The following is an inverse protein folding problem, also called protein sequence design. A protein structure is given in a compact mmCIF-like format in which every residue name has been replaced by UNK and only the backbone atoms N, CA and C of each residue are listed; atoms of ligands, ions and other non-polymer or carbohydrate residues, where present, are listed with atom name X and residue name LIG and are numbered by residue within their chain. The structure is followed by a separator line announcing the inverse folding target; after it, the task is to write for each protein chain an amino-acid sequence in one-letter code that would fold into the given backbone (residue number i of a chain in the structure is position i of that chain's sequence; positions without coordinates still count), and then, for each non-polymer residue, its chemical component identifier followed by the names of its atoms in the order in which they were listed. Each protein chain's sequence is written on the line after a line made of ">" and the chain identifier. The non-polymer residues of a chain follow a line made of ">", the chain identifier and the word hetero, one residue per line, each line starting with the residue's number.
data_IF_420465279975
#
_entry.id   IF_420465279975
#
_cell.length_a   1.000
_cell.length_b   1.000
_cell.length_c   1.000
_cell.angle_alpha   90.00
_cell.angle_beta   90.00
_cell.angle_gamma   90.00
#
_symmetry.space_group_name_H-M   'P 1'
#
loop_
_entity.id
_entity.type
_entity.pdbx_description
1 polymer ?
#
# COMPACT_ATOMS: atom_id res chain seq x y z
N UNK A 1 -14.61 -6.29 -12.09
CA UNK A 1 -16.01 -5.74 -12.03
C UNK A 1 -16.18 -4.89 -10.13
N UNK A 2 -16.81 -3.91 -10.12
CA UNK A 2 -16.80 -3.36 -9.22
C UNK A 2 -18.11 -3.14 -8.04
N UNK A 3 -17.96 -2.52 -6.83
CA UNK A 3 -19.29 -3.68 -5.66
C UNK A 3 -20.67 -2.65 -6.14
N UNK A 4 -20.50 -1.74 -7.54
CA UNK A 4 -21.91 -1.46 -8.14
C UNK A 4 -23.07 -0.43 -6.66
N UNK A 5 -22.67 -0.07 -6.12
CA UNK A 5 -23.57 0.78 -4.77
C UNK A 5 -23.90 2.44 -5.88
N UNK A 6 -24.70 2.99 -5.26
CA UNK A 6 -25.26 3.82 -5.59
C UNK A 6 -24.18 5.45 -4.84
N UNK A 7 -24.01 4.94 -3.55
CA UNK A 7 -22.84 6.01 -3.08
C UNK A 7 -21.51 4.45 -2.32
N UNK A 8 -20.53 5.60 -2.26
CA UNK A 8 -19.61 4.67 -0.98
C UNK A 8 -18.75 5.97 -0.91
N UNK A 9 -18.40 5.73 0.51
CA UNK A 9 -17.57 6.15 1.45
C UNK A 9 -16.72 5.49 2.48
N UNK A 10 -15.25 6.53 2.70
CA UNK A 10 -14.71 5.45 3.30
C UNK A 10 -14.32 6.62 4.57
N UNK A 11 -14.12 5.91 6.01
CA UNK A 11 -13.31 6.60 7.39
C UNK A 11 -12.13 7.25 6.85
N UNK A 12 -12.05 8.72 7.63
CA UNK A 12 -10.69 8.83 7.32
C UNK A 12 -9.54 8.58 8.30
N UNK A 13 -8.60 8.47 7.97
CA UNK A 13 -7.52 8.02 8.81
C UNK A 13 -7.77 8.52 10.46
N UNK A 14 -7.69 10.22 10.42
CA UNK A 14 -8.04 10.63 11.80
C UNK A 14 -9.51 9.77 12.56
N UNK A 15 -10.17 10.47 11.74
CA UNK A 15 -11.54 9.12 12.02
C UNK A 15 -11.47 8.01 12.77
N UNK A 16 -10.65 6.80 12.22
CA UNK A 16 -10.32 5.84 12.55
C UNK A 16 -9.52 5.54 13.72
N UNK A 17 -8.39 6.31 13.74
CA UNK A 17 -8.21 7.01 15.41
C UNK A 17 -8.75 7.27 16.22
N UNK A 18 -9.84 8.10 16.26
CA UNK A 18 -10.89 8.55 16.71
C UNK A 18 -11.68 7.51 17.79
N UNK A 19 -12.05 6.67 16.31
CA UNK A 19 -13.30 5.71 16.33
C UNK A 19 -12.38 4.91 17.53
N UNK A 20 -11.50 4.56 17.61
CA UNK A 20 -10.41 3.32 18.68
C UNK A 20 -9.87 4.33 19.66
N UNK A 21 -9.68 5.04 20.33
CA UNK A 21 -9.69 6.16 21.18
C UNK A 21 -8.11 6.30 21.71
N UNK A 22 -7.77 6.88 20.21
CA UNK A 22 -6.96 8.20 20.37
C UNK A 22 -7.40 9.30 19.64
N UNK A 23 -6.80 10.52 19.95
CA UNK A 23 -7.12 11.86 19.98
C UNK A 23 -7.28 12.50 17.96
N UNK A 24 -5.87 11.67 17.22
CA UNK A 24 -5.49 11.56 15.94
C UNK A 24 -4.30 10.87 15.81
N UNK A 25 -4.04 10.94 14.40
CA UNK A 25 -2.28 10.21 13.98
C UNK A 25 -1.36 11.04 14.13
N UNK A 26 -0.93 10.56 14.82
CA UNK A 26 0.99 10.90 14.79
C UNK A 26 1.61 10.46 13.24
N UNK A 27 1.77 11.46 12.56
CA UNK A 27 2.20 11.17 11.23
C UNK A 27 4.01 10.69 11.27
N UNK A 28 4.52 11.41 12.62
CA UNK A 28 6.32 10.80 12.50
C UNK A 28 6.12 9.62 13.70
N UNK A 29 5.27 9.24 14.46
CA UNK A 29 5.34 8.13 15.27
C UNK A 29 4.05 7.69 14.96
N UNK A 30 3.69 6.89 14.30
CA UNK A 30 1.87 6.18 14.20
C UNK A 30 1.61 5.37 15.79
N UNK A 31 0.93 5.34 16.09
CA UNK A 31 0.50 5.03 17.57
C UNK A 31 0.22 3.45 17.14
N UNK A 32 -0.47 3.28 15.91
CA UNK A 32 -0.85 1.86 15.40
C UNK A 32 -0.21 1.35 13.94
N UNK A 33 -0.48 0.21 13.73
CA UNK A 33 0.24 -0.38 12.64
C UNK A 33 -1.09 -0.22 11.14
N UNK A 34 -0.61 0.91 10.17
CA UNK A 34 -2.03 1.46 9.69
C UNK A 34 -1.53 1.31 8.13
N UNK A 35 -0.34 1.00 7.91
CA UNK A 35 0.18 0.37 6.58
C UNK A 35 -0.79 0.07 5.30
N UNK A 36 -1.74 -0.65 5.91
CA UNK A 36 -2.60 -0.76 4.77
C UNK A 36 -3.27 0.01 4.32
N UNK A 37 -3.79 1.42 5.03
CA UNK A 37 -4.45 2.33 4.61
C UNK A 37 -3.43 3.70 4.18
N UNK A 38 -1.76 3.34 5.00
CA UNK A 38 -1.44 4.69 4.35
C UNK A 38 -0.07 4.90 3.42
N UNK A 39 0.62 3.24 3.52
CA UNK A 39 1.16 2.96 2.69
C UNK A 39 2.59 3.12 3.95
N UNK A 40 2.23 3.29 4.71
CA UNK A 40 3.31 4.02 5.52
C UNK A 40 4.34 3.01 6.55
N UNK A 41 4.71 1.84 6.12
CA UNK A 41 5.38 0.47 6.40
C UNK A 41 7.06 0.78 7.13
N UNK A 42 6.91 0.27 8.80
CA UNK A 42 8.37 0.76 9.02
C UNK A 42 9.31 0.40 8.52
N UNK A 43 9.36 -0.69 7.80
CA UNK A 43 10.16 -1.77 6.69
C UNK A 43 9.98 -1.58 5.42
N UNK A 44 11.42 -1.96 4.43
CA UNK A 44 11.18 -2.04 3.71
C UNK A 44 10.29 -2.95 3.06
N UNK A 45 9.24 -2.86 1.47
CA UNK A 45 8.71 -4.02 1.08
C UNK A 45 9.94 -4.89 -0.05
N UNK A 46 10.21 -5.77 0.32
CA UNK A 46 11.33 -6.68 -0.48
C UNK A 46 10.88 -7.05 -2.02
N UNK A 47 9.98 -7.55 -1.37
CA UNK A 47 8.51 -8.33 -2.29
C UNK A 47 8.45 -7.26 -3.63
N UNK A 48 7.77 -6.05 -3.20
CA UNK A 48 7.09 -5.46 -4.09
C UNK A 48 8.46 -4.63 -4.72
N UNK A 49 9.59 -4.06 -4.05
CA UNK A 49 10.84 -3.61 -4.82
C UNK A 49 11.69 -4.60 -5.55
N UNK A 50 11.39 -5.94 -5.44
CA UNK A 50 11.58 -6.86 -6.86
C UNK A 50 11.05 -7.54 -7.34
N UNK A 51 9.23 -7.10 -7.37
CA UNK A 51 8.52 -7.48 -8.28
C UNK A 51 8.46 -6.05 -9.59
N UNK A 52 8.80 -4.67 -8.53
CA UNK A 52 9.01 -3.53 -9.86
C UNK A 52 10.50 -4.24 -10.54
N UNK A 53 11.79 -3.79 -9.86
CA UNK A 53 12.42 -4.89 -10.79
C UNK A 53 12.31 -5.74 -12.30
N UNK A 54 11.55 -6.94 -11.62
CA UNK A 54 11.35 -8.05 -12.62
C UNK A 54 10.57 -7.20 -13.45
N UNK A 55 10.13 -6.28 -13.51
CA UNK A 55 9.17 -5.59 -14.56
C UNK A 55 9.77 -4.85 -15.69
N UNK A 56 11.50 -4.30 -14.97
CA UNK A 56 12.11 -3.59 -15.71
C UNK A 56 13.15 -4.45 -16.16
N UNK A 57 13.63 -5.67 -16.48
CA UNK A 57 14.24 -6.85 -17.30
C UNK A 57 13.48 -7.03 -18.68
N UNK A 58 14.54 -6.42 -19.61
CA UNK A 58 14.22 -6.30 -21.52
C UNK A 58 13.88 -8.14 -21.00
N UNK A 59 13.14 -8.30 -22.50
CA UNK A 59 12.62 -9.93 -22.61
C UNK A 59 14.32 -10.61 -22.98
N UNK A 60 14.04 -11.62 -22.57
CA UNK A 60 15.29 -12.71 -22.86
C UNK A 60 15.49 -12.76 -24.28
N UNK A 61 16.33 -12.60 -24.98
CA UNK A 61 16.66 -12.71 -26.20
C UNK A 61 16.83 -13.96 -26.50
N UNK A 62 16.10 -14.44 -27.02
CA UNK A 62 16.20 -16.40 -27.64
C UNK A 62 17.35 -16.63 -28.28
N UNK A 63 18.24 -17.56 -27.50
CA UNK A 63 19.03 -17.39 -27.69
C UNK A 63 19.35 -18.54 -29.18
N UNK A 64 18.33 -19.08 -29.58
CA UNK A 64 18.20 -19.81 -31.36
C UNK A 64 17.59 -18.33 -31.87
N UNK A 65 17.25 -17.40 -32.11
CA UNK A 65 17.20 -16.29 -33.03
C UNK A 65 18.74 -16.53 -34.05
N UNK A 66 19.94 -16.94 -33.46
CA UNK A 66 21.10 -16.57 -34.56
C UNK A 66 20.92 -18.03 -35.46
#
# INVERSE_FOLDING_TARGET
>A
EFIKADSLAFISIDGLYRAVGREGRDAARPQFCDACFTGDYPTSLTDLSQAEQKTAELPFADPKAA
#
